data_IF_822535340950
#
_entry.id   IF_822535340950
#
_cell.length_a   1.000
_cell.length_b   1.000
_cell.length_c   1.000
_cell.angle_alpha   90.00
_cell.angle_beta   90.00
_cell.angle_gamma   90.00
#
_symmetry.space_group_name_H-M   'P 1'
#
loop_
_entity.id
_entity.type
_entity.pdbx_description
1 polymer ?
#
# COMPACT_ATOMS: atom_id res chain seq x y z
N UNK A 1 -25.04 9.31 7.88
CA UNK A 1 -23.77 9.82 7.28
C UNK A 1 -23.78 10.80 6.12
N UNK A 2 -23.30 11.99 5.57
CA UNK A 2 -23.47 12.18 4.72
C UNK A 2 -23.42 11.66 3.01
N UNK A 3 -23.91 12.02 2.41
CA UNK A 3 -23.81 11.55 0.75
C UNK A 3 -22.38 11.85 0.14
N UNK A 4 -21.59 10.97 0.04
CA UNK A 4 -20.11 11.17 -0.81
C UNK A 4 -20.39 11.46 -2.47
N UNK A 5 -21.41 11.21 -3.09
CA UNK A 5 -22.09 11.13 -3.98
C UNK A 5 -23.12 11.71 -4.69
N UNK A 6 -23.52 12.54 -5.84
CA UNK A 6 -24.43 12.90 -6.14
C UNK A 6 -25.73 11.78 -6.27
N UNK A 7 -27.04 12.14 -6.07
CA UNK A 7 -28.33 11.46 -6.19
C UNK A 7 -28.36 10.75 -7.83
N UNK A 8 -28.03 12.27 -8.39
CA UNK A 8 -28.63 12.44 -9.76
C UNK A 8 -27.18 12.10 -11.36
N UNK A 9 -26.07 12.86 -10.39
CA UNK A 9 -24.76 12.36 -11.46
C UNK A 9 -24.21 11.35 -10.78
N UNK A 10 -24.66 10.78 -9.98
CA UNK A 10 -23.23 9.82 -9.22
C UNK A 10 -21.91 10.40 -9.03
N UNK A 11 -21.55 11.48 -9.20
CA UNK A 11 -20.11 12.16 -9.38
C UNK A 11 -20.17 12.29 -8.22
N UNK A 12 -18.98 12.27 -7.74
CA UNK A 12 -18.44 12.62 -6.13
C UNK A 12 -18.42 14.12 -5.97
N UNK A 13 -18.73 14.30 -5.01
CA UNK A 13 -19.31 15.63 -4.69
C UNK A 13 -18.22 16.08 -3.63
N UNK A 14 -17.88 17.78 -4.47
CA UNK A 14 -16.48 18.22 -4.35
C UNK A 14 -17.21 19.40 -2.79
N UNK A 15 -15.98 19.47 -2.09
CA UNK A 15 -16.30 20.69 -0.35
C UNK A 15 -16.32 22.07 -1.33
N UNK A 16 -17.39 23.06 -1.17
CA UNK A 16 -17.49 24.18 -1.78
C UNK A 16 -18.61 24.78 -0.80
N UNK A 17 -18.01 26.02 -0.39
CA UNK A 17 -19.04 27.11 0.22
C UNK A 17 -20.36 27.45 -0.35
N UNK A 18 -21.40 27.35 -0.11
CA UNK A 18 -22.43 27.38 -0.30
C UNK A 18 -22.80 28.81 -0.06
N UNK A 19 -23.60 29.79 -1.25
CA UNK A 19 -23.68 31.31 -0.65
C UNK A 19 -24.39 31.23 0.10
N UNK A 20 -23.83 32.50 0.59
CA UNK A 20 -24.43 32.99 2.23
C UNK A 20 -26.17 33.52 2.06
N UNK A 21 -26.41 33.16 3.06
CA UNK A 21 -28.22 33.20 3.74
C UNK A 21 -27.84 34.09 4.37
N UNK A 22 -29.35 34.77 4.75
CA UNK A 22 -29.81 35.89 5.81
C UNK A 22 -29.16 35.16 7.13
N UNK A 23 -28.73 34.64 7.19
CA UNK A 23 -28.63 34.06 9.00
C UNK A 23 -27.08 32.96 8.64
N UNK A 24 -26.71 33.37 7.56
CA UNK A 24 -24.88 33.09 7.92
C UNK A 24 -24.34 33.82 6.20
N UNK A 25 -23.90 34.97 6.80
CA UNK A 25 -23.24 36.23 5.83
C UNK A 25 -22.09 35.40 4.71
N UNK A 26 -21.72 34.20 6.19
CA UNK A 26 -19.85 34.07 5.15
C UNK A 26 -19.95 32.72 4.58
N UNK A 27 -21.65 32.21 4.39
CA UNK A 27 -21.94 30.68 3.90
C UNK A 27 -20.93 29.55 4.41
N UNK A 28 -21.91 28.54 4.48
CA UNK A 28 -21.68 26.97 5.22
C UNK A 28 -20.73 26.57 4.33
N UNK A 29 -20.02 24.97 4.68
CA UNK A 29 -19.22 24.21 3.85
C UNK A 29 -20.10 23.39 3.23
N UNK A 30 -20.60 22.82 2.44
CA UNK A 30 -21.49 22.04 1.37
C UNK A 30 -20.65 21.45 0.62
N UNK A 31 -21.16 19.99 0.65
CA UNK A 31 -20.91 18.81 -0.93
C UNK A 31 -21.37 19.81 -2.10
N UNK A 32 -20.65 20.34 -3.34
CA UNK A 32 -21.73 20.15 -4.63
C UNK A 32 -20.95 19.64 -5.72
N UNK A 33 -21.83 19.19 -6.58
CA UNK A 33 -21.41 18.07 -7.87
C UNK A 33 -21.02 19.39 -8.67
N UNK A 34 -19.88 18.84 -9.36
CA UNK A 34 -19.36 19.62 -10.40
C UNK A 34 -20.22 19.55 -11.79
N UNK A 35 -21.17 18.71 -11.96
CA UNK A 35 -21.90 18.15 -13.32
C UNK A 35 -23.20 19.24 -13.50
N UNK A 36 -23.83 19.06 -11.94
CA UNK A 36 -25.31 19.83 -11.51
C UNK A 36 -25.17 20.28 -10.51
N UNK A 37 -26.61 21.26 -10.46
CA UNK A 37 -26.90 22.66 -9.24
C UNK A 37 -27.08 21.68 -7.96
N UNK A 38 -26.55 20.00 -7.80
CA UNK A 38 -26.99 19.76 -6.56
C UNK A 38 -25.87 20.21 -5.59
N UNK A 39 -26.64 20.89 -4.34
CA UNK A 39 -25.75 21.06 -3.16
C UNK A 39 -26.57 20.70 -1.87
N UNK A 40 -25.96 20.24 -1.09
CA UNK A 40 -25.76 19.49 0.11
C UNK A 40 -25.12 20.22 1.51
N UNK A 41 -25.75 21.18 2.00
CA UNK A 41 -25.29 22.04 3.23
C UNK A 41 -24.81 20.78 4.44
N UNK A 42 -23.78 21.77 4.98
CA UNK A 42 -23.22 20.89 6.24
C UNK A 42 -23.47 21.40 7.43
N UNK A 43 -23.96 21.04 8.64
CA UNK A 43 -24.78 21.40 9.53
C UNK A 43 -23.94 21.06 10.63
N UNK A 44 -23.38 20.42 10.46
CA UNK A 44 -21.74 19.95 11.75
C UNK A 44 -20.38 19.48 10.88
N UNK A 45 -19.44 19.55 11.42
CA UNK A 45 -18.53 19.48 11.12
C UNK A 45 -18.40 17.41 10.80
N UNK A 46 -17.57 17.73 9.76
CA UNK A 46 -17.47 16.40 9.23
C UNK A 46 -16.22 16.13 8.97
N UNK A 47 -15.55 14.45 9.30
CA UNK A 47 -14.06 14.23 9.19
C UNK A 47 -14.22 12.91 9.58
N UNK A 48 -13.55 12.56 8.05
CA UNK A 48 -13.41 10.92 8.24
C UNK A 48 -11.87 10.37 8.19
N UNK A 49 -11.31 9.87 9.02
CA UNK A 49 -10.41 9.28 9.65
C UNK A 49 -9.84 7.93 8.95
N UNK A 50 -8.81 8.12 8.57
CA UNK A 50 -9.04 6.47 7.95
C UNK A 50 -7.77 5.99 8.52
N UNK A 51 -7.69 5.49 9.51
CA UNK A 51 -5.86 4.91 10.16
C UNK A 51 -5.45 3.72 9.59
N UNK A 52 -4.03 4.01 8.70
CA UNK A 52 -3.23 3.32 7.64
C UNK A 52 -2.97 2.03 8.76
N UNK A 53 -3.54 1.03 8.43
CA UNK A 53 -2.84 -0.36 8.73
C UNK A 53 -1.36 -0.71 7.85
N UNK A 54 -0.32 -0.39 9.03
CA UNK A 54 1.06 -1.33 8.73
C UNK A 54 0.80 -2.55 7.84
N UNK A 55 1.33 -2.09 6.00
CA UNK A 55 1.27 -3.94 5.56
C UNK A 55 2.42 -4.32 5.94
N UNK A 56 1.45 -5.90 6.69
CA UNK A 56 2.47 -7.23 7.21
C UNK A 56 3.56 -7.25 6.06
N UNK A 57 4.93 -7.39 6.13
CA UNK A 57 5.61 -7.82 5.17
C UNK A 57 5.55 -9.06 5.19
N UNK A 58 4.59 -9.66 4.15
CA UNK A 58 4.12 -11.08 3.79
C UNK A 58 5.92 -11.49 3.32
N UNK A 59 6.48 -12.80 4.14
CA UNK A 59 7.59 -13.77 3.48
C UNK A 59 7.47 -14.03 1.91
N UNK A 60 8.23 -13.46 1.39
CA UNK A 60 8.20 -13.18 -0.24
C UNK A 60 8.25 -14.48 -0.52
N UNK A 61 8.75 -15.55 -0.10
CA UNK A 61 8.76 -16.82 0.33
C UNK A 61 7.90 -17.48 1.07
N UNK A 62 6.76 -17.68 0.27
CA UNK A 62 5.45 -18.40 1.12
C UNK A 62 6.03 -20.13 1.22
N UNK A 63 5.34 -20.61 2.01
CA UNK A 63 5.08 -22.04 2.52
C UNK A 63 5.93 -23.23 1.91
N UNK A 64 5.63 -22.71 0.40
CA UNK A 64 5.85 -23.38 -0.36
C UNK A 64 6.98 -23.66 -1.15
N UNK A 65 8.14 -24.41 -0.42
CA UNK A 65 9.43 -24.21 -0.78
C UNK A 65 9.68 -25.32 -1.44
N UNK A 66 9.28 -26.34 -2.20
CA UNK A 66 9.57 -27.52 -2.87
C UNK A 66 9.90 -27.32 -4.09
N UNK A 67 10.16 -26.02 -5.12
CA UNK A 67 10.32 -26.19 -6.21
C UNK A 67 11.70 -25.38 -6.91
N UNK A 68 12.13 -24.60 -5.72
CA UNK A 68 13.29 -23.42 -5.90
C UNK A 68 14.48 -24.10 -6.06
N UNK A 69 15.50 -24.22 -6.87
CA UNK A 69 16.38 -24.44 -7.31
C UNK A 69 16.94 -24.45 -6.34
N UNK A 70 18.31 -25.56 -5.77
CA UNK A 70 18.88 -25.43 -4.38
C UNK A 70 20.31 -25.06 -5.25
N UNK A 71 20.79 -24.15 -4.88
CA UNK A 71 22.09 -23.89 -5.63
C UNK A 71 23.25 -23.89 -4.01
N UNK A 72 25.01 -24.32 -4.77
CA UNK A 72 25.31 -24.20 -3.41
C UNK A 72 25.92 -22.31 -3.66
N UNK A 73 26.26 -21.95 -2.10
CA UNK A 73 26.00 -20.43 -2.49
C UNK A 73 28.11 -20.81 -1.98
N UNK A 74 28.88 -20.02 -2.97
CA UNK A 74 30.19 -19.73 -2.50
C UNK A 74 30.06 -18.60 -1.31
N UNK A 75 30.75 -18.85 0.22
CA UNK A 75 31.05 -17.86 1.46
C UNK A 75 29.94 -19.01 2.41
N UNK A 76 28.85 -19.71 2.27
CA UNK A 76 28.18 -20.77 3.33
C UNK A 76 26.91 -19.63 3.85
N UNK A 77 26.14 -20.03 4.95
CA UNK A 77 25.39 -19.37 5.58
C UNK A 77 25.77 -18.17 6.05
N UNK A 78 25.39 -17.03 6.44
CA UNK A 78 26.10 -15.67 6.83
C UNK A 78 25.32 -15.83 8.90
N UNK A 79 25.03 -17.17 9.16
CA UNK A 79 24.76 -17.20 10.18
C UNK A 79 25.92 -18.36 10.94
N UNK A 80 26.21 -17.50 12.33
CA UNK A 80 27.24 -18.20 12.88
C UNK A 80 26.97 -19.20 13.79
N UNK A 81 25.79 -20.11 13.50
CA UNK A 81 24.99 -21.27 13.60
C UNK A 81 24.67 -22.08 13.36
N UNK A 82 25.02 -22.00 11.84
CA UNK A 82 24.84 -22.84 10.71
C UNK A 82 25.85 -22.88 9.10
N UNK A 83 26.44 -24.02 9.24
CA UNK A 83 27.47 -24.06 8.10
C UNK A 83 27.21 -24.49 6.98
N UNK A 84 25.87 -24.90 6.44
CA UNK A 84 25.12 -25.23 5.45
C UNK A 84 25.78 -23.92 3.95
N UNK A 85 25.68 -24.88 3.66
CA UNK A 85 26.72 -24.42 2.11
C UNK A 85 25.37 -24.19 0.83
N UNK A 86 24.14 -24.61 0.96
CA UNK A 86 23.12 -25.30 0.28
C UNK A 86 21.97 -23.69 0.77
N UNK A 87 21.39 -23.14 -0.37
CA UNK A 87 20.68 -21.90 -0.05
C UNK A 87 19.40 -22.29 -1.16
N UNK A 88 18.37 -21.65 -1.36
CA UNK A 88 17.44 -21.45 -2.39
C UNK A 88 17.23 -20.03 -2.63
N UNK A 89 17.71 -19.95 -4.31
CA UNK A 89 18.06 -18.94 -4.93
C UNK A 89 16.95 -18.26 -5.77
N UNK A 90 16.89 -17.01 -5.76
CA UNK A 90 15.75 -16.34 -6.52
C UNK A 90 16.34 -15.03 -6.61
N UNK A 91 15.44 -14.28 -7.78
CA UNK A 91 16.30 -13.04 -8.21
C UNK A 91 14.57 -12.16 -8.17
N UNK A 92 14.96 -10.58 -7.11
CA UNK A 92 13.62 -9.93 -7.22
C UNK A 92 14.00 -8.34 -7.83
N UNK A 93 13.17 -8.16 -9.38
CA UNK A 93 12.84 -6.46 -9.57
C UNK A 93 12.31 -5.89 -8.53
N UNK A 94 13.09 -5.74 -7.80
CA UNK A 94 12.71 -4.62 -6.55
C UNK A 94 12.96 -2.70 -7.46
N UNK A 95 13.45 -2.67 -8.11
CA UNK A 95 14.46 -1.71 -8.81
C UNK A 95 13.42 -1.15 -10.31
N UNK A 96 13.96 0.06 -10.91
CA UNK A 96 13.62 0.15 -12.34
C UNK A 96 14.20 -0.45 -13.36
N UNK A 97 13.65 -0.99 -14.15
CA UNK A 97 13.97 -1.83 -14.90
C UNK A 97 15.73 -1.50 -15.40
N UNK A 98 15.79 -0.54 -15.96
CA UNK A 98 17.44 -0.48 -16.21
C UNK A 98 18.15 -0.69 -15.62
N UNK A 99 18.06 -1.28 -13.37
CA UNK A 99 18.99 -1.69 -12.88
C UNK A 99 19.39 -3.32 -12.76
N UNK A 100 20.46 -4.09 -12.88
CA UNK A 100 20.16 -5.42 -12.98
C UNK A 100 19.00 -5.84 -11.45
N UNK A 101 18.30 -6.99 -11.43
CA UNK A 101 17.26 -7.67 -10.82
C UNK A 101 18.73 -7.76 -9.41
N UNK A 102 17.89 -7.69 -8.13
CA UNK A 102 18.48 -8.08 -6.86
C UNK A 102 18.66 -9.52 -5.98
N UNK A 103 19.42 -9.73 -6.25
CA UNK A 103 19.42 -11.54 -6.16
C UNK A 103 19.26 -11.63 -4.47
N UNK A 104 18.44 -12.93 -4.08
CA UNK A 104 17.92 -13.14 -2.52
C UNK A 104 18.65 -15.02 -1.94
N UNK A 105 18.74 -15.22 -1.22
CA UNK A 105 19.57 -16.30 -0.76
C UNK A 105 18.37 -16.54 0.63
N UNK A 106 17.80 -17.78 0.35
CA UNK A 106 17.74 -18.52 1.70
C UNK A 106 18.26 -19.62 2.39
N UNK A 107 18.99 -20.05 3.44
CA UNK A 107 19.17 -21.26 3.56
C UNK A 107 17.88 -21.82 4.45
N UNK A 108 18.71 -23.67 3.52
CA UNK A 108 17.72 -24.98 3.90
C UNK A 108 17.69 -24.71 5.34
N UNK A 109 18.69 -24.82 5.76
CA UNK A 109 18.85 -25.50 7.40
C UNK A 109 18.16 -24.04 8.41
N UNK A 110 18.31 -23.23 8.15
CA UNK A 110 18.15 -21.61 8.92
C UNK A 110 17.48 -21.04 8.61
N UNK A 111 16.52 -21.19 7.30
CA UNK A 111 15.86 -20.21 6.60
C UNK A 111 15.89 -18.83 7.20
N UNK A 112 17.05 -18.35 7.22
CA UNK A 112 17.45 -16.99 7.52
C UNK A 112 18.07 -16.56 5.61
N UNK A 113 17.12 -15.59 5.89
CA UNK A 113 17.34 -14.71 4.26
C UNK A 113 18.54 -13.43 4.40
N UNK A 114 18.71 -13.82 2.72
CA UNK A 114 20.01 -12.80 2.74
C UNK A 114 20.24 -11.98 0.96
N UNK A 115 20.79 -10.89 1.21
CA UNK A 115 20.76 -10.50 -0.04
C UNK A 115 22.63 -10.59 -0.76
N UNK A 116 22.66 -10.50 -1.69
CA UNK A 116 23.75 -10.59 -2.51
C UNK A 116 24.19 -9.08 -2.82
N UNK A 117 25.44 -8.18 -2.21
CA UNK A 117 25.56 -7.19 -2.61
C UNK A 117 26.18 -6.59 -3.42
#
# INVERSE_FOLDING_TARGET
MPPTFCPYCCNCLTIARAPGNDQYPQGRNAFTCRTCPYQFVLDQPYYERTHMKQKQKDDILGEEQSDLPVNEVPGGCPNETCDSKKAYFYQLQTRSADEPPTSFFKCIECGKQWREY
#
